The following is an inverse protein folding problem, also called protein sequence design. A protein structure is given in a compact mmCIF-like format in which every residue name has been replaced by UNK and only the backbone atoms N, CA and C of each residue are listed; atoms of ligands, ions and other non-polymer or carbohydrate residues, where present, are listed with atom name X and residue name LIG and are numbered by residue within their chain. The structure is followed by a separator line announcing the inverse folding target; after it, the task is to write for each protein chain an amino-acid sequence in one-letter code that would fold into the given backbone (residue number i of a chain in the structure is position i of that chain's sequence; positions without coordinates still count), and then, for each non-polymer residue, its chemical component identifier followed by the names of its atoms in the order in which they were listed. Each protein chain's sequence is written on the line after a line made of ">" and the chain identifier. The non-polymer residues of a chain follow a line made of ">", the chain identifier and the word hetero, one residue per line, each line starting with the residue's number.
data_IF_583841142935
#
_entry.id   IF_583841142935
#
_cell.length_a   1.000
_cell.length_b   1.000
_cell.length_c   1.000
_cell.angle_alpha   90.00
_cell.angle_beta   90.00
_cell.angle_gamma   90.00
#
_symmetry.space_group_name_H-M   'P 1'
#
loop_
_entity.id
_entity.type
_entity.pdbx_description
1 polymer ?
#
# COMPACT_ATOMS: atom_id res chain seq x y z
N UNK A 1 -5.42 23.07 1.96
CA UNK A 1 -4.36 22.45 1.72
C UNK A 1 -4.01 21.55 2.50
N UNK A 2 -3.48 20.13 1.76
CA UNK A 2 -2.99 19.25 3.02
C UNK A 2 -1.59 19.25 2.86
N UNK A 3 -0.97 19.59 4.28
CA UNK A 3 0.01 20.21 4.68
C UNK A 3 0.84 19.33 5.41
N UNK A 4 0.33 18.34 6.00
CA UNK A 4 0.74 16.94 6.69
C UNK A 4 0.21 15.62 6.38
N UNK A 5 0.62 15.07 5.19
CA UNK A 5 -0.27 13.38 5.14
C UNK A 5 -0.56 12.99 5.80
N UNK A 6 0.69 12.67 7.17
CA UNK A 6 1.25 11.78 8.47
C UNK A 6 0.10 12.05 9.42
N UNK A 7 -0.38 13.02 9.71
CA UNK A 7 -1.59 13.39 10.52
C UNK A 7 -3.42 12.75 10.05
N UNK A 8 -2.90 13.27 8.56
CA UNK A 8 -4.40 12.52 7.77
C UNK A 8 -4.20 10.94 8.02
N UNK A 9 -3.33 10.26 7.56
CA UNK A 9 -3.00 8.76 7.88
C UNK A 9 -3.11 8.32 9.31
N UNK A 10 -2.89 8.85 10.01
CA UNK A 10 -2.83 8.48 11.41
C UNK A 10 -4.87 8.54 11.72
N UNK A 11 -5.26 9.92 11.44
CA UNK A 11 -6.62 9.92 12.00
C UNK A 11 -7.74 8.97 10.83
N UNK A 12 -6.78 7.87 9.59
CA UNK A 12 -7.81 7.11 9.22
C UNK A 12 -7.25 5.89 9.54
N UNK A 13 -6.06 5.62 10.37
CA UNK A 13 -5.94 4.48 10.84
C UNK A 13 -6.44 4.50 12.04
N UNK A 14 -6.70 5.46 12.86
CA UNK A 14 -7.31 5.36 14.41
C UNK A 14 -8.44 5.71 13.82
N UNK A 15 -9.05 5.67 13.03
CA UNK A 15 -10.79 4.83 13.03
C UNK A 15 -10.65 3.47 12.35
N UNK A 16 -10.04 3.06 11.74
CA UNK A 16 -9.83 1.74 11.48
C UNK A 16 -9.36 0.67 12.94
N UNK A 17 -8.83 1.55 13.76
CA UNK A 17 -8.94 0.37 14.82
C UNK A 17 -7.36 0.13 15.24
N UNK A 18 -6.47 0.84 14.67
CA UNK A 18 -5.23 1.16 14.41
C UNK A 18 -4.11 2.06 15.53
N UNK A 19 -3.05 1.60 15.96
CA UNK A 19 -2.67 3.10 17.28
C UNK A 19 -2.26 3.98 16.56
N UNK A 20 -1.60 5.06 16.92
CA UNK A 20 -1.04 6.21 16.32
C UNK A 20 0.37 5.66 16.08
N UNK A 21 0.36 6.15 15.01
CA UNK A 21 1.99 5.84 14.59
C UNK A 21 2.53 4.58 13.59
N UNK A 22 1.35 3.50 13.64
CA UNK A 22 1.23 2.28 13.60
C UNK A 22 1.14 2.13 12.17
N UNK A 23 0.32 2.94 11.59
CA UNK A 23 0.24 2.43 9.75
C UNK A 23 1.33 4.31 9.54
N UNK A 24 2.35 4.05 8.97
CA UNK A 24 2.75 5.12 8.11
C UNK A 24 3.14 5.44 6.69
N UNK A 25 3.70 5.93 6.28
CA UNK A 25 4.05 6.36 4.60
C UNK A 25 5.02 5.38 4.28
N UNK A 26 6.22 4.87 5.05
CA UNK A 26 7.07 3.52 5.02
C UNK A 26 6.47 2.59 4.84
N UNK A 27 5.16 2.15 5.22
CA UNK A 27 5.02 0.90 4.83
C UNK A 27 3.95 0.58 3.63
N UNK A 28 3.58 1.97 3.23
CA UNK A 28 3.27 1.82 1.72
C UNK A 28 4.19 2.12 0.76
N UNK A 29 5.08 2.55 0.87
CA UNK A 29 6.36 2.25 -0.09
C UNK A 29 6.93 1.08 0.00
N UNK A 30 6.82 0.69 1.03
CA UNK A 30 7.56 -0.87 0.63
C UNK A 30 6.17 -2.04 0.19
N UNK A 31 5.27 -2.21 0.68
CA UNK A 31 3.75 -2.37 -0.38
C UNK A 31 3.92 -2.48 -1.85
N UNK A 32 4.31 -1.07 -1.78
CA UNK A 32 4.21 -0.82 -3.13
C UNK A 32 5.26 -1.60 -4.07
N UNK A 33 6.63 -1.48 -3.50
CA UNK A 33 7.55 -1.41 -4.51
C UNK A 33 7.70 -3.38 -4.24
N UNK A 34 7.07 -4.24 -3.31
CA UNK A 34 6.86 -5.32 -3.39
C UNK A 34 5.85 -6.07 -4.66
N UNK A 35 4.57 -5.00 -4.43
CA UNK A 35 3.44 -5.52 -5.63
C UNK A 35 4.32 -4.99 -6.72
N UNK A 36 4.89 -3.79 -7.45
CA UNK A 36 5.63 -3.00 -8.22
C UNK A 36 6.46 -3.92 -8.79
N UNK A 37 7.54 -4.91 -8.29
CA UNK A 37 8.26 -5.37 -9.00
C UNK A 37 7.89 -6.94 -8.99
N UNK A 38 6.37 -7.57 -8.93
CA UNK A 38 5.73 -8.26 -9.36
C UNK A 38 4.99 -8.11 -10.57
N UNK A 39 4.77 -7.31 -10.59
CA UNK A 39 3.68 -6.38 -12.25
C UNK A 39 4.64 -6.92 -13.49
N UNK A 40 4.04 -6.41 -14.50
CA UNK A 40 4.31 -6.43 -16.03
C UNK A 40 4.68 -5.29 -16.55
N UNK A 41 5.53 -5.16 -17.64
CA UNK A 41 5.45 -3.97 -18.45
C UNK A 41 6.12 -4.23 -19.39
N UNK A 42 5.38 -4.44 -20.88
CA UNK A 42 4.97 -4.99 -22.17
C UNK A 42 5.56 -6.41 -22.12
N UNK A 43 4.69 -7.21 -21.54
CA UNK A 43 4.89 -8.36 -20.92
C UNK A 43 5.89 -9.35 -20.39
N UNK A 44 6.88 -8.39 -20.30
CA UNK A 44 8.43 -8.84 -19.41
C UNK A 44 8.07 -8.04 -17.67
N UNK A 45 8.40 -8.76 -16.83
CA UNK A 45 8.47 -8.31 -15.44
C UNK A 45 9.31 -6.72 -15.61
N UNK A 46 8.40 -5.93 -14.66
CA UNK A 46 9.14 -4.89 -14.09
C UNK A 46 10.96 -4.91 -13.83
N UNK A 47 11.47 -4.09 -14.73
CA UNK A 47 12.93 -4.12 -14.03
C UNK A 47 13.21 -3.63 -12.71
N UNK A 48 13.92 -3.75 -11.52
CA UNK A 48 14.22 -2.92 -10.49
C UNK A 48 14.70 -1.84 -10.62
N UNK A 49 15.64 -1.32 -12.11
CA UNK A 49 15.95 -0.17 -11.92
C UNK A 49 14.72 1.11 -12.14
N UNK A 50 13.83 0.69 -12.74
CA UNK A 50 12.45 1.35 -12.74
C UNK A 50 11.84 1.31 -11.77
N UNK A 51 11.03 0.30 -10.42
CA UNK A 51 11.22 0.49 -9.61
C UNK A 51 11.76 1.75 -8.20
N UNK A 52 13.27 1.36 -8.68
CA UNK A 52 13.94 2.24 -8.25
C UNK A 52 13.95 4.10 -8.30
N UNK A 53 13.59 3.99 -9.65
CA UNK A 53 13.71 5.54 -10.50
C UNK A 53 12.04 5.80 -9.26
N UNK A 54 10.93 5.46 -9.91
CA UNK A 54 9.90 5.20 -9.06
C UNK A 54 9.48 5.96 -7.43
N UNK A 55 10.48 5.27 -6.77
CA UNK A 55 10.67 5.68 -5.50
C UNK A 55 11.87 6.90 -4.76
N UNK A 56 12.53 6.78 -5.85
CA UNK A 56 13.48 7.69 -5.34
C UNK A 56 15.40 7.38 -5.17
N UNK A 57 15.23 6.42 -5.55
CA UNK A 57 16.22 5.50 -4.77
C UNK A 57 17.72 6.16 -6.08
N UNK A 58 18.53 5.86 -5.31
CA UNK A 58 20.23 6.51 -5.96
C UNK A 58 20.87 5.45 -6.80
N UNK A 59 20.07 4.01 -6.11
CA UNK A 59 20.85 2.35 -6.63
C UNK A 59 19.54 1.52 -6.85
N UNK A 60 19.86 0.35 -7.54
CA UNK A 60 18.83 -0.77 -7.10
C UNK A 60 19.50 -1.79 -5.76
N UNK A 61 20.33 -1.76 -6.09
CA UNK A 61 21.24 -2.29 -4.44
C UNK A 61 20.37 -2.50 -3.06
N UNK A 62 19.16 -1.58 -2.81
CA UNK A 62 18.25 -2.02 -1.49
C UNK A 62 17.17 -2.59 -2.15
N UNK A 63 16.82 -2.34 -3.50
CA UNK A 63 15.60 -2.94 -3.93
C UNK A 63 15.67 -4.52 -3.86
N UNK A 64 17.49 -5.12 -4.50
CA UNK A 64 17.74 -6.22 -4.62
C UNK A 64 17.95 -6.57 -3.12
N UNK A 65 18.50 -6.02 -2.32
CA UNK A 65 18.64 -6.13 -1.21
C UNK A 65 17.51 -7.03 -0.05
N UNK A 66 16.20 -6.29 -0.42
CA UNK A 66 14.66 -6.78 0.30
C UNK A 66 14.21 -7.22 -0.54
N UNK A 67 14.16 -6.87 -1.69
CA UNK A 67 12.51 -7.55 -2.60
C UNK A 67 13.59 -8.65 -3.92
N UNK A 68 15.02 -9.10 -3.87
CA UNK A 68 15.31 -10.07 -4.86
C UNK A 68 14.50 -11.02 -4.56
N UNK A 69 13.97 -11.84 -3.58
CA UNK A 69 13.78 -12.86 -3.29
C UNK A 69 12.38 -12.55 -4.12
N UNK A 70 11.99 -11.98 -4.33
CA UNK A 70 10.44 -11.87 -4.55
C UNK A 70 10.00 -12.03 -6.14
N UNK A 71 11.19 -11.79 -7.20
CA UNK A 71 11.56 -11.95 -8.74
C UNK A 71 10.96 -13.61 -8.99
N UNK A 72 10.66 -14.37 -8.32
CA UNK A 72 10.07 -15.78 -8.56
C UNK A 72 8.39 -16.24 -8.52
N UNK A 73 7.33 -15.09 -7.75
CA UNK A 73 6.02 -14.79 -7.64
C UNK A 73 5.91 -13.85 -8.37
N UNK A 74 5.38 -14.09 -9.63
CA UNK A 74 4.76 -12.63 -10.89
C UNK A 74 3.50 -12.19 -11.14
N UNK A 75 3.21 -11.68 -10.39
CA UNK A 75 1.41 -11.00 -10.55
C UNK A 75 1.57 -10.79 -12.26
N UNK A 76 1.16 -10.94 -13.17
CA UNK A 76 0.95 -10.91 -14.58
C UNK A 76 0.19 -9.62 -14.49
N UNK A 77 -0.15 -8.37 -13.73
CA UNK A 77 -0.83 -7.49 -14.42
C UNK A 77 0.00 -6.65 -14.73
N UNK A 78 -0.75 -5.56 -15.10
CA UNK A 78 -0.01 -4.25 -16.00
C UNK A 78 -0.12 -3.65 -14.75
N UNK A 79 -0.58 -2.91 -13.55
CA UNK A 79 -0.54 -2.36 -12.82
C UNK A 79 -1.15 -2.76 -11.24
N UNK A 80 -0.62 -1.52 -10.93
CA UNK A 80 -0.57 -2.17 -9.25
C UNK A 80 -1.46 -1.37 -8.62
N UNK A 81 -2.61 -2.17 -8.13
CA UNK A 81 -3.90 -1.76 -7.45
C UNK A 81 -4.82 -1.70 -6.27
N UNK A 82 -5.15 -0.82 -5.33
CA UNK A 82 -5.69 -1.38 -4.23
C UNK A 82 -7.54 -1.52 -4.60
N UNK A 83 -7.59 -2.71 -5.10
CA UNK A 83 -9.02 -3.47 -4.99
C UNK A 83 -9.50 -3.85 -3.55
N UNK A 84 -10.64 -2.39 -3.88
CA UNK A 84 -11.86 -2.70 -2.30
C UNK A 84 -12.54 -4.33 -2.52
N UNK A 85 -12.84 -4.32 -3.73
CA UNK A 85 -13.59 -5.55 -4.35
C UNK A 85 -13.53 -6.79 -3.61
N UNK A 86 -11.97 -7.07 -3.89
CA UNK A 86 -11.74 -8.38 -2.84
C UNK A 86 -11.73 -8.55 -1.39
N UNK A 87 -11.92 -7.52 -1.05
CA UNK A 87 -12.48 -7.01 0.53
C UNK A 87 -13.65 -7.08 1.12
N UNK A 88 -14.53 -6.72 -0.26
CA UNK A 88 -16.08 -6.74 -0.01
C UNK A 88 -16.57 -7.62 1.27
N UNK A 89 -15.91 -9.03 1.48
CA UNK A 89 -16.67 -9.77 2.72
C UNK A 89 -16.12 -9.23 3.94
N UNK A 90 -14.61 -8.86 4.09
CA UNK A 90 -14.36 -8.69 5.24
C UNK A 90 -14.74 -7.04 5.84
N UNK A 91 -15.46 -6.05 4.24
CA UNK A 91 -15.85 -5.30 4.41
C UNK A 91 -17.28 -4.56 5.20
N UNK A 92 -17.74 -6.35 4.44
CA UNK A 92 -19.37 -6.17 5.53
C UNK A 92 -19.44 -6.55 5.98
N UNK A 93 -18.38 -7.32 6.88
CA UNK A 93 -18.67 -7.61 8.52
C UNK A 93 -19.14 -6.57 9.36
N UNK A 94 -20.30 -6.68 10.16
CA UNK A 94 -21.22 -6.11 10.89
C UNK A 94 -20.18 -5.08 11.49
N UNK A 95 -18.93 -5.73 12.27
CA UNK A 95 -18.53 -5.26 13.29
C UNK A 95 -17.12 -4.14 12.15
N UNK A 96 -16.93 -4.60 11.66
CA UNK A 96 -16.20 -3.52 10.71
C UNK A 96 -16.59 -2.11 10.42
N UNK A 97 -18.34 -2.77 9.53
CA UNK A 97 -18.89 -1.42 9.28
C UNK A 97 -19.36 -0.66 10.46
N UNK A 98 -19.82 -1.18 11.92
CA UNK A 98 -20.37 -0.44 13.16
C UNK A 98 -18.86 0.07 13.70
N UNK A 99 -17.65 -0.04 13.33
CA UNK A 99 -16.57 1.01 13.41
C UNK A 99 -16.05 1.82 13.01
N UNK A 100 -16.59 1.60 11.25
CA UNK A 100 -16.70 2.80 10.56
C UNK A 100 -17.56 3.67 10.60
N UNK A 101 -19.21 3.31 11.20
CA UNK A 101 -20.20 4.04 11.05
C UNK A 101 -20.14 5.11 12.30
N UNK A 102 -19.62 4.42 13.60
CA UNK A 102 -19.41 5.26 14.74
C UNK A 102 -18.21 6.14 14.77
N UNK A 103 -17.36 6.27 13.59
CA UNK A 103 -15.95 6.37 13.63
C UNK A 103 -16.59 8.04 12.74
N UNK A 104 -17.64 7.66 11.87
CA UNK A 104 -17.78 9.31 10.93
C UNK A 104 -18.82 10.00 11.51
N UNK A 105 -20.08 8.78 12.36
CA UNK A 105 -20.89 10.18 12.94
C UNK A 105 -20.36 11.09 14.37
N UNK A 106 -19.09 10.64 14.63
CA UNK A 106 -18.20 11.40 15.62
C UNK A 106 -17.30 13.22 15.01
N UNK A 107 -18.06 13.15 14.06
CA UNK A 107 -17.46 14.62 12.98
C UNK A 107 -17.99 15.37 12.38
N UNK A 108 -19.61 14.95 12.40
CA UNK A 108 -20.28 15.77 12.08
C UNK A 108 -21.16 17.04 13.16
#
# INVERSE_FOLDING_TARGET
>A
MLTDIRKLLDAVAKRAGWKEGEITTKMFRHTYISARIQTTHNGAPVAAFTVAREVGHSSTAMIEKVYGHLGQVQHRSAVVEYRIGQHKKAIRDRKFRHTLRHTLDRVA
#
